data_IF_309251118530
#
_entry.id   IF_309251118530
#
_cell.length_a   1.000
_cell.length_b   1.000
_cell.length_c   1.000
_cell.angle_alpha   90.00
_cell.angle_beta   90.00
_cell.angle_gamma   90.00
#
_symmetry.space_group_name_H-M   'P 1'
#
loop_
_entity.id
_entity.type
_entity.pdbx_description
1 polymer ?
#
# COMPACT_ATOMS: atom_id res chain seq x y z
N UNK A 1 23.78 -9.96 24.44
CA UNK A 1 22.22 -10.40 23.38
C UNK A 1 23.22 -11.53 22.73
N UNK A 2 22.02 -12.71 22.94
CA UNK A 2 22.29 -14.39 22.51
C UNK A 2 23.02 -14.07 20.84
N UNK A 3 23.85 -14.62 19.86
CA UNK A 3 24.03 -15.03 18.95
C UNK A 3 23.75 -16.20 18.47
N UNK A 4 23.65 -16.49 17.00
CA UNK A 4 23.76 -18.07 16.41
C UNK A 4 24.82 -18.68 16.70
N UNK A 5 26.11 -18.18 17.35
CA UNK A 5 27.45 -19.06 17.79
C UNK A 5 26.95 -19.53 18.98
N UNK A 6 26.16 -18.61 20.00
CA UNK A 6 25.67 -19.30 21.18
C UNK A 6 25.03 -20.48 21.28
N UNK A 7 23.87 -20.55 20.39
CA UNK A 7 23.17 -21.00 20.03
C UNK A 7 23.80 -22.50 19.55
N UNK A 8 24.63 -22.23 18.37
CA UNK A 8 25.79 -23.41 18.11
C UNK A 8 26.30 -24.00 18.73
N UNK A 9 26.93 -23.32 19.78
CA UNK A 9 27.70 -24.19 21.00
C UNK A 9 26.95 -25.01 21.45
N UNK A 10 25.19 -24.52 22.10
CA UNK A 10 24.55 -25.20 23.12
C UNK A 10 24.22 -26.56 22.22
N UNK A 11 23.55 -26.63 20.67
CA UNK A 11 23.50 -27.45 20.21
C UNK A 11 24.58 -28.26 19.73
N UNK A 12 25.97 -28.45 19.82
CA UNK A 12 26.57 -29.28 20.03
C UNK A 12 27.16 -29.01 18.24
N UNK A 13 26.85 -27.99 17.63
CA UNK A 13 27.21 -28.13 15.90
C UNK A 13 27.86 -26.61 15.67
N UNK A 14 28.34 -27.06 14.21
CA UNK A 14 29.10 -25.01 13.53
C UNK A 14 27.78 -24.26 13.58
N UNK A 15 28.60 -23.19 13.34
CA UNK A 15 27.42 -22.13 13.31
C UNK A 15 27.42 -22.02 12.09
N UNK A 16 27.66 -23.02 11.01
CA UNK A 16 27.37 -22.95 9.65
C UNK A 16 26.24 -23.58 9.30
N UNK A 17 26.25 -24.74 10.27
CA UNK A 17 25.31 -25.75 11.05
C UNK A 17 23.60 -25.07 11.29
N UNK A 18 23.96 -24.75 12.60
CA UNK A 18 23.20 -23.72 12.98
C UNK A 18 22.41 -22.60 12.36
N UNK A 19 23.32 -21.98 11.29
CA UNK A 19 22.54 -21.09 10.25
C UNK A 19 21.80 -21.52 9.33
N UNK A 20 21.97 -22.43 8.74
CA UNK A 20 21.30 -23.74 7.86
C UNK A 20 20.41 -24.30 8.09
N UNK A 21 20.21 -24.41 9.70
CA UNK A 21 18.67 -25.19 10.11
C UNK A 21 17.71 -24.20 10.36
N UNK A 22 18.57 -22.49 10.50
CA UNK A 22 17.74 -21.29 10.12
C UNK A 22 16.50 -21.60 8.61
N UNK A 23 17.45 -21.68 7.97
CA UNK A 23 16.63 -21.81 6.55
C UNK A 23 15.78 -23.18 6.06
N UNK A 24 15.54 -23.82 7.18
CA UNK A 24 15.18 -25.50 7.03
C UNK A 24 16.16 -25.86 5.74
N UNK A 25 16.99 -25.89 5.83
CA UNK A 25 17.83 -26.43 4.45
C UNK A 25 17.88 -28.34 4.79
N UNK A 26 17.55 -28.81 3.54
CA UNK A 26 17.44 -30.56 3.22
C UNK A 26 18.76 -31.16 3.60
N UNK A 27 19.96 -30.04 3.31
CA UNK A 27 21.17 -30.98 3.98
C UNK A 27 21.53 -31.06 5.17
N UNK A 28 20.40 -30.63 5.98
CA UNK A 28 20.50 -31.29 7.26
C UNK A 28 19.58 -31.99 8.18
N UNK A 29 19.74 -32.80 8.61
CA UNK A 29 18.75 -34.19 9.42
C UNK A 29 17.98 -33.97 10.46
N UNK A 30 17.38 -33.99 10.33
CA UNK A 30 15.63 -33.89 11.39
C UNK A 30 16.55 -33.76 12.60
N UNK A 31 17.02 -34.77 12.45
CA UNK A 31 17.27 -35.06 14.51
C UNK A 31 18.42 -33.96 14.65
N UNK A 32 19.38 -33.41 13.91
CA UNK A 32 19.87 -31.71 13.53
C UNK A 32 19.04 -30.74 14.30
N UNK A 33 18.34 -30.51 12.91
CA UNK A 33 17.12 -29.30 12.99
C UNK A 33 16.62 -29.18 14.81
N UNK A 34 16.13 -30.66 15.30
CA UNK A 34 15.58 -30.31 16.36
C UNK A 34 16.06 -30.07 17.29
N UNK A 35 17.88 -30.16 17.95
CA UNK A 35 18.26 -29.87 18.76
C UNK A 35 19.31 -28.79 18.58
N UNK A 36 19.01 -27.94 17.64
CA UNK A 36 19.31 -26.44 17.41
C UNK A 36 18.05 -25.63 17.65
N UNK A 37 16.74 -26.14 17.33
CA UNK A 37 15.73 -25.24 17.15
C UNK A 37 15.18 -25.01 19.07
N UNK A 38 15.65 -26.31 19.52
CA UNK A 38 15.72 -26.77 21.48
C UNK A 38 16.35 -25.78 21.74
N UNK A 39 17.80 -25.74 21.10
CA UNK A 39 18.85 -24.56 21.97
C UNK A 39 18.36 -23.58 21.41
N UNK A 40 17.98 -22.76 20.27
CA UNK A 40 17.24 -21.61 19.92
C UNK A 40 16.14 -21.22 21.00
N UNK A 41 15.38 -22.04 21.33
CA UNK A 41 13.99 -21.54 22.27
C UNK A 41 14.71 -21.43 24.19
N UNK A 42 15.82 -22.43 24.50
CA UNK A 42 16.40 -22.47 25.68
C UNK A 42 17.20 -20.83 25.98
N UNK A 43 17.67 -20.52 25.09
CA UNK A 43 18.43 -19.27 25.18
C UNK A 43 17.85 -18.03 24.62
N UNK A 44 16.24 -18.13 24.14
CA UNK A 44 15.43 -16.86 24.00
C UNK A 44 15.93 -16.60 22.57
N UNK A 45 16.28 -16.94 21.73
CA UNK A 45 17.36 -17.01 20.83
C UNK A 45 16.59 -16.09 19.36
N UNK A 46 16.13 -15.38 19.15
CA UNK A 46 15.68 -14.95 18.03
C UNK A 46 16.58 -14.20 16.85
N UNK A 47 16.41 -14.68 15.60
CA UNK A 47 17.25 -14.90 14.85
C UNK A 47 17.15 -13.21 14.15
N UNK A 48 18.21 -12.19 13.90
CA UNK A 48 18.18 -10.87 13.30
C UNK A 48 17.71 -10.57 12.22
N UNK A 49 16.71 -10.34 11.85
CA UNK A 49 16.65 -10.73 10.31
C UNK A 49 17.41 -9.54 10.32
N UNK A 50 17.79 -8.08 10.37
CA UNK A 50 18.58 -7.21 9.48
C UNK A 50 19.60 -7.91 9.38
N UNK A 51 20.45 -8.57 10.44
CA UNK A 51 21.63 -9.44 10.08
C UNK A 51 21.61 -10.59 8.84
N UNK A 52 20.16 -11.28 8.59
CA UNK A 52 20.24 -12.18 7.76
C UNK A 52 19.69 -11.52 6.23
N UNK A 53 19.17 -10.30 6.58
CA UNK A 53 19.04 -9.55 5.16
C UNK A 53 20.25 -8.94 4.71
N UNK A 54 21.57 -8.56 5.65
CA UNK A 54 22.91 -8.53 5.20
C UNK A 54 23.33 -9.42 4.66
N UNK A 55 23.05 -10.76 5.01
CA UNK A 55 24.00 -12.23 4.75
C UNK A 55 23.26 -12.61 3.29
N UNK A 56 21.89 -12.29 3.26
CA UNK A 56 20.91 -12.99 2.22
C UNK A 56 20.76 -12.15 0.83
N UNK A 57 21.39 -10.77 0.48
CA UNK A 57 21.01 -10.38 -0.51
C UNK A 57 19.98 -9.79 -0.90
N UNK A 58 18.89 -10.70 0.20
CA UNK A 58 17.25 -10.38 -0.95
C UNK A 58 16.54 -9.91 0.85
N UNK A 59 15.84 -8.64 0.60
CA UNK A 59 15.25 -8.19 1.76
C UNK A 59 13.61 -8.69 1.97
N UNK A 60 13.19 -8.89 2.91
CA UNK A 60 11.94 -9.34 2.80
C UNK A 60 11.27 -8.23 3.53
N UNK A 61 11.65 -6.66 3.32
CA UNK A 61 10.49 -5.81 3.36
C UNK A 61 10.02 -5.22 2.40
N UNK A 62 8.77 -4.56 2.69
CA UNK A 62 8.31 -3.96 2.00
C UNK A 62 7.89 -2.45 2.35
N UNK A 63 7.73 -0.79 1.33
CA UNK A 63 7.28 -0.33 2.04
C UNK A 63 6.48 0.32 1.48
N UNK A 64 5.26 0.66 2.60
CA UNK A 64 3.52 1.37 1.97
C UNK A 64 3.97 2.44 1.95
N UNK A 65 4.00 3.43 1.02
CA UNK A 65 3.61 4.62 0.67
C UNK A 65 2.45 5.21 0.77
N UNK A 66 2.10 6.23 1.52
CA UNK A 66 1.12 7.01 1.45
C UNK A 66 0.80 8.49 1.06
N UNK A 67 -0.20 9.03 0.53
CA UNK A 67 -0.43 9.91 -0.25
C UNK A 67 0.38 11.13 1.18
N UNK A 68 0.73 12.54 0.73
CA UNK A 68 0.74 13.75 1.68
C UNK A 68 -0.67 14.18 1.11
N UNK A 69 -1.07 14.14 2.83
CA UNK A 69 -2.31 15.29 3.17
C UNK A 69 -2.25 16.34 4.00
N UNK A 70 -2.18 17.55 3.36
CA UNK A 70 -2.07 18.50 3.84
C UNK A 70 -3.89 18.81 5.14
N UNK A 71 -4.74 18.47 4.38
CA UNK A 71 -5.87 18.75 5.42
C UNK A 71 -6.32 17.18 6.05
N UNK A 72 -5.67 16.45 6.62
CA UNK A 72 -5.82 15.97 7.05
C UNK A 72 -5.03 14.76 8.08
N UNK A 73 -4.62 15.41 9.43
CA UNK A 73 -2.96 14.78 9.98
C UNK A 73 -3.42 13.16 10.87
N UNK A 74 -4.27 12.96 10.47
CA UNK A 74 -4.11 11.15 11.04
C UNK A 74 -4.97 10.48 9.78
N UNK A 75 -4.39 9.16 9.74
CA UNK A 75 -4.67 7.83 8.99
C UNK A 75 -5.83 7.31 9.38
N UNK A 76 -5.92 7.70 10.80
CA UNK A 76 -7.47 7.08 11.36
C UNK A 76 -8.54 7.69 10.94
N UNK A 77 -8.61 9.24 10.32
CA UNK A 77 -9.61 9.42 9.55
C UNK A 77 -10.00 9.00 8.79
N UNK A 78 -9.58 8.33 7.61
CA UNK A 78 -9.86 7.62 6.13
C UNK A 78 -9.57 5.62 6.85
N UNK A 79 -10.71 5.53 6.73
CA UNK A 79 -10.92 3.79 6.78
C UNK A 79 -10.69 3.31 5.62
N UNK A 80 -10.39 3.70 4.48
CA UNK A 80 -10.20 3.26 3.01
C UNK A 80 -8.85 2.86 3.13
N UNK A 81 -7.91 3.93 3.73
CA UNK A 81 -6.59 3.36 3.70
C UNK A 81 -6.13 2.26 4.68
N UNK A 82 -6.83 2.86 6.10
CA UNK A 82 -6.47 1.59 7.10
C UNK A 82 -6.69 0.27 6.76
N UNK A 83 -7.81 -0.40 5.93
CA UNK A 83 -8.55 -1.43 5.42
C UNK A 83 -7.76 -1.81 4.64
N UNK A 84 -7.03 -1.22 3.74
CA UNK A 84 -5.77 -1.58 2.37
C UNK A 84 -4.45 -1.85 3.38
N UNK A 85 -4.00 -1.32 4.03
CA UNK A 85 -2.99 -1.17 4.89
C UNK A 85 -2.67 -2.97 5.66
N UNK A 86 -4.33 -2.85 6.35
CA UNK A 86 -4.42 -4.19 6.90
C UNK A 86 -4.31 -5.24 6.26
N UNK A 87 -4.91 -5.86 4.89
CA UNK A 87 -4.86 -6.37 3.93
C UNK A 87 -3.32 -6.67 3.62
N UNK A 88 -2.71 -5.62 2.99
CA UNK A 88 -1.26 -5.89 2.62
C UNK A 88 -0.83 -6.93 3.63
N UNK A 89 -0.50 -5.76 5.28
CA UNK A 89 -0.18 -6.39 6.55
C UNK A 89 -0.45 -8.26 6.44
N UNK A 90 -1.57 -8.91 6.23
CA UNK A 90 -1.96 -9.83 6.40
C UNK A 90 -1.42 -10.87 5.40
N UNK A 91 -1.30 -10.26 4.48
CA UNK A 91 -0.92 -10.99 3.30
C UNK A 91 0.62 -11.17 3.81
N UNK A 92 1.51 -9.78 3.77
CA UNK A 92 2.83 -9.81 4.20
C UNK A 92 3.58 -10.78 5.01
N UNK A 93 2.62 -10.97 6.07
CA UNK A 93 2.77 -11.76 7.46
C UNK A 93 2.86 -13.21 6.68
N UNK A 94 1.95 -13.71 6.44
CA UNK A 94 1.82 -15.23 5.69
C UNK A 94 2.98 -15.59 4.97
N UNK A 95 3.50 -14.33 4.65
CA UNK A 95 4.72 -14.56 3.49
C UNK A 95 6.02 -14.33 4.39
N UNK A 96 5.78 -14.34 5.72
CA UNK A 96 7.26 -13.72 6.50
C UNK A 96 7.64 -12.38 5.61
N UNK A 97 7.10 -11.42 4.84
CA UNK A 97 7.34 -10.08 4.79
C UNK A 97 7.55 -9.39 6.06
N UNK A 98 8.19 -8.21 6.28
CA UNK A 98 7.71 -6.92 7.14
C UNK A 98 7.47 -5.69 6.42
N UNK A 99 6.76 -5.28 7.37
CA UNK A 99 6.14 -3.78 6.60
C UNK A 99 6.41 -2.76 6.95
N UNK A 100 6.54 -1.56 6.32
CA UNK A 100 7.29 -0.40 6.89
C UNK A 100 6.50 1.19 5.93
N UNK A 101 5.99 2.10 6.93
CA UNK A 101 5.06 2.81 6.57
C UNK A 101 6.00 4.11 6.29
N UNK A 102 5.51 4.62 5.10
CA UNK A 102 6.48 5.98 4.60
C UNK A 102 5.31 7.15 4.58
N UNK A 103 5.06 8.16 5.76
CA UNK A 103 4.65 9.03 5.28
C UNK A 103 5.66 10.11 5.60
N UNK A 104 4.50 11.64 4.82
CA UNK A 104 5.30 12.47 4.69
C UNK A 104 4.37 13.82 4.80
N UNK A 105 4.81 14.79 5.38
CA UNK A 105 3.46 16.47 5.51
C UNK A 105 4.13 16.95 4.43
N UNK A 106 5.10 16.48 3.32
CA UNK A 106 5.30 17.48 1.84
C UNK A 106 6.10 16.41 1.18
N UNK A 107 6.15 16.39 0.28
CA UNK A 107 6.61 15.43 -0.96
C UNK A 107 8.40 14.92 -0.76
N UNK A 108 8.66 16.35 -0.58
CA UNK A 108 10.64 16.16 0.25
C UNK A 108 10.56 15.53 1.29
N UNK A 109 9.54 15.65 2.05
CA UNK A 109 9.70 14.86 3.77
C UNK A 109 9.61 13.32 3.28
N UNK A 110 8.74 12.92 2.46
CA UNK A 110 8.41 11.40 1.70
C UNK A 110 9.48 11.01 1.03
N UNK A 111 10.09 11.39 0.19
CA UNK A 111 11.12 11.33 -0.88
C UNK A 111 12.58 11.12 0.53
N UNK A 112 12.50 11.85 1.23
CA UNK A 112 13.59 11.83 2.16
C UNK A 112 13.63 10.59 3.43
N UNK A 113 12.11 10.33 3.83
CA UNK A 113 11.82 9.05 4.31
C UNK A 113 12.02 7.54 3.46
N UNK A 114 11.52 7.70 1.95
CA UNK A 114 11.73 7.17 1.36
C UNK A 114 13.26 6.29 1.20
N UNK A 115 14.21 7.60 1.18
CA UNK A 115 15.25 7.98 0.98
C UNK A 115 16.19 6.97 2.56
N UNK A 116 16.08 6.94 3.25
CA UNK A 116 16.27 6.09 4.75
C UNK A 116 15.55 5.23 4.48
N UNK A 117 14.72 4.56 3.76
CA UNK A 117 14.23 3.25 4.03
C UNK A 117 14.71 2.81 2.73
N UNK A 118 15.46 2.98 1.65
CA UNK A 118 15.94 2.44 0.65
C UNK A 118 17.66 2.27 1.03
N UNK A 119 18.40 3.64 1.58
CA UNK A 119 19.75 3.20 1.50
C UNK A 119 19.67 2.50 3.08
N UNK A 120 19.04 2.55 4.23
CA UNK A 120 19.20 2.39 5.84
C UNK A 120 18.69 0.60 5.76
N UNK A 121 17.59 0.88 5.33
CA UNK A 121 16.18 -0.45 4.70
C UNK A 121 16.46 -1.44 4.30
N UNK A 122 17.14 -0.76 2.89
CA UNK A 122 17.40 -1.48 1.56
C UNK A 122 16.08 -2.16 1.17
N UNK A 123 15.02 -1.58 1.34
CA UNK A 123 13.91 -1.42 0.87
C UNK A 123 13.52 -1.56 -0.79
N UNK A 124 13.42 -2.48 -1.84
CA UNK A 124 13.42 -1.81 -2.97
C UNK A 124 12.23 -2.15 -3.95
N UNK A 125 11.11 -2.59 -2.82
CA UNK A 125 10.04 -3.05 -2.95
C UNK A 125 8.58 -1.87 -2.46
N UNK A 126 7.71 -1.28 -3.49
CA UNK A 126 7.12 -0.84 -2.72
C UNK A 126 5.54 -0.32 -2.99
N UNK A 127 4.58 -0.51 -2.54
CA UNK A 127 3.01 -0.06 -2.32
C UNK A 127 2.94 1.28 -2.03
N UNK A 128 2.51 1.93 -3.28
CA UNK A 128 1.87 3.41 -3.46
C UNK A 128 0.29 2.89 -3.17
N UNK A 129 -0.48 3.39 -1.86
CA UNK A 129 -1.77 3.18 -1.76
C UNK A 129 -2.73 4.67 -2.32
N UNK A 130 -2.22 4.88 -3.40
CA UNK A 130 -2.44 6.09 -4.01
C UNK A 130 -2.00 6.00 -5.53
N UNK A 131 -2.57 6.86 -6.42
CA UNK A 131 -2.30 7.25 -7.75
C UNK A 131 -2.67 8.79 -7.52
N UNK A 132 -1.17 9.50 -8.65
CA UNK A 132 -1.39 11.12 -8.26
C UNK A 132 -0.56 11.26 -9.63
N UNK A 133 -1.15 12.58 -10.47
CA UNK A 133 -0.61 12.62 -11.81
C UNK A 133 0.59 13.43 -11.41
N UNK A 134 1.69 13.36 -12.25
CA UNK A 134 3.15 14.02 -12.31
C UNK A 134 3.57 13.89 -10.81
N UNK A 135 3.61 13.11 -9.99
CA UNK A 135 3.91 12.22 -9.14
C UNK A 135 5.91 12.69 -8.44
N UNK A 136 5.97 13.33 -7.57
CA UNK A 136 7.62 13.42 -7.80
C UNK A 136 7.85 12.51 -7.11
N UNK A 137 7.45 11.53 -6.11
CA UNK A 137 7.67 10.66 -5.19
C UNK A 137 7.76 9.45 -6.25
N UNK A 138 6.23 9.22 -6.62
CA UNK A 138 6.52 7.94 -7.61
C UNK A 138 7.71 8.35 -8.25
N UNK A 139 8.03 9.46 -9.19
CA UNK A 139 9.04 9.36 -9.93
C UNK A 139 10.87 9.08 -9.38
N UNK A 140 10.71 9.72 -8.16
CA UNK A 140 11.38 9.51 -7.60
C UNK A 140 12.11 7.85 -7.39
N UNK A 141 10.85 7.25 -6.96
CA UNK A 141 11.51 6.01 -7.05
C UNK A 141 11.50 5.24 -8.39
N UNK A 142 10.80 5.18 -9.26
CA UNK A 142 10.95 5.00 -10.47
C UNK A 142 12.24 5.19 -11.37
N UNK A 143 13.11 6.15 -11.01
CA UNK A 143 14.40 6.27 -11.18
C UNK A 143 15.47 5.54 -10.87
N UNK A 144 14.76 5.10 -9.58
CA UNK A 144 16.14 3.55 -9.11
C UNK A 144 15.78 2.55 -9.68
N UNK A 145 16.95 1.86 -10.29
CA UNK A 145 16.89 0.57 -11.24
C UNK A 145 16.51 -0.69 -10.68
N UNK A 146 16.56 -0.59 -9.35
CA UNK A 146 16.25 -1.65 -8.14
C UNK A 146 14.92 -1.95 -7.55
N UNK A 147 14.10 -0.78 -8.10
CA UNK A 147 12.53 -0.73 -7.22
C UNK A 147 11.96 -1.13 -8.29
N UNK A 148 10.86 -2.30 -7.28
CA UNK A 148 9.38 -3.05 -8.01
C UNK A 148 8.49 -2.07 -7.15
N UNK A 149 7.79 -1.55 -7.92
CA UNK A 149 6.41 -0.94 -7.52
C UNK A 149 5.03 -1.41 -7.93
N UNK A 150 4.09 -1.28 -6.94
CA UNK A 150 2.73 -2.03 -7.46
C UNK A 150 1.91 -0.42 -6.81
N UNK A 151 1.09 -0.01 -7.60
CA UNK A 151 0.21 1.56 -7.14
C UNK A 151 -0.98 0.90 -6.93
N UNK A 152 -1.86 1.36 -6.04
CA UNK A 152 -3.36 0.72 -5.99
C UNK A 152 -4.28 2.43 -6.52
N UNK A 153 -4.67 1.87 -7.44
CA UNK A 153 -5.35 3.45 -8.43
C UNK A 153 -4.64 3.05 -9.84
N UNK A 154 -5.30 3.80 -10.96
CA UNK A 154 -5.19 3.91 -11.93
C UNK A 154 -3.56 4.56 -12.42
N UNK A 155 -3.22 4.15 -13.81
CA UNK A 155 -1.79 4.31 -14.72
C UNK A 155 -1.91 6.11 -15.04
N UNK A 156 -1.10 6.91 -14.42
CA UNK A 156 -1.35 8.58 -15.20
C UNK A 156 -0.39 8.24 -16.46
N UNK A 157 -0.93 8.62 -17.32
CA UNK A 157 -0.24 8.73 -18.73
C UNK A 157 0.75 7.84 -18.96
N UNK A 158 2.32 7.49 -18.42
CA UNK A 158 3.33 6.54 -18.93
C UNK A 158 3.08 5.19 -17.68
N UNK A 159 2.90 4.16 -18.26
CA UNK A 159 2.75 2.89 -17.55
C UNK A 159 4.21 2.55 -17.91
N UNK A 160 5.18 2.57 -16.75
CA UNK A 160 6.74 2.29 -16.81
C UNK A 160 6.52 0.89 -16.79
N UNK A 161 7.10 0.16 -17.07
CA UNK A 161 7.61 -1.43 -17.26
C UNK A 161 7.76 -2.25 -15.68
N UNK A 162 8.26 -1.46 -14.58
CA UNK A 162 8.44 -1.76 -13.40
C UNK A 162 7.56 -1.20 -12.38
N UNK A 163 6.44 -0.48 -12.89
CA UNK A 163 5.51 -0.35 -12.23
C UNK A 163 4.18 -1.38 -12.44
N UNK A 164 3.37 -2.38 -11.48
CA UNK A 164 1.77 -2.89 -11.49
C UNK A 164 1.09 -2.16 -10.96
N UNK A 165 -0.22 -2.02 -11.46
CA UNK A 165 -1.62 -1.14 -11.00
C UNK A 165 -2.49 -2.31 -10.47
N UNK A 166 -3.02 -2.59 -9.65
CA UNK A 166 -4.13 -2.69 -8.92
C UNK A 166 -5.35 -1.69 -8.46
N UNK A 167 -6.63 -1.97 -9.04
CA UNK A 167 -7.05 -1.01 -9.30
C UNK A 167 -8.74 -2.19 -9.53
N UNK A 168 -9.84 -0.44 -8.91
CA UNK A 168 -10.97 -1.33 -9.58
C UNK A 168 -11.64 -0.46 -10.87
N UNK A 169 -12.53 -1.30 -11.66
CA UNK A 169 -13.09 -0.32 -12.57
C UNK A 169 -14.16 0.80 -12.04
N UNK A 170 -13.89 1.65 -11.99
CA UNK A 170 -14.24 2.57 -11.51
C UNK A 170 -15.15 3.63 -12.83
N UNK A 171 -15.20 3.23 -13.84
CA UNK A 171 -15.55 3.63 -15.28
C UNK A 171 -17.31 2.71 -14.67
N UNK A 172 -17.01 1.44 -14.79
CA UNK A 172 -18.23 0.77 -14.69
C UNK A 172 -18.85 0.79 -13.43
N UNK A 173 -18.13 1.26 -12.26
CA UNK A 173 -18.55 1.32 -11.03
C UNK A 173 -19.73 2.36 -10.69
N UNK A 174 -19.14 3.46 -11.37
CA UNK A 174 -20.13 4.74 -11.98
C UNK A 174 -21.41 4.57 -12.51
N UNK A 175 -21.58 4.02 -13.78
CA UNK A 175 -22.03 3.26 -14.58
C UNK A 175 -23.36 2.27 -13.83
N UNK A 176 -22.61 1.76 -13.32
CA UNK A 176 -23.38 0.92 -12.58
C UNK A 176 -24.43 1.07 -11.33
N UNK A 177 -23.72 2.23 -10.84
CA UNK A 177 -24.62 2.45 -9.58
C UNK A 177 -25.87 3.45 -10.30
N UNK A 178 -25.73 4.20 -11.07
CA UNK A 178 -25.89 5.32 -11.80
C UNK A 178 -27.66 4.36 -12.30
N UNK A 179 -27.19 3.44 -13.31
CA UNK A 179 -28.02 2.56 -13.63
C UNK A 179 -29.19 1.88 -12.75
N UNK A 180 -28.23 1.62 -11.32
CA UNK A 180 -29.11 1.15 -10.55
C UNK A 180 -30.11 2.18 -10.02
N UNK A 181 -29.82 3.40 -9.53
CA UNK A 181 -30.80 4.02 -9.26
C UNK A 181 -31.83 5.15 -10.60
N UNK A 182 -31.11 4.66 -11.56
CA UNK A 182 -32.38 4.63 -12.78
C UNK A 182 -33.54 3.42 -12.48
N UNK A 183 -33.06 2.60 -12.59
CA UNK A 183 -33.98 0.86 -13.02
C UNK A 183 -35.03 1.55 -11.91
N UNK A 184 -34.41 2.02 -10.32
CA UNK A 184 -35.44 2.67 -9.16
C UNK A 184 -36.57 3.53 -9.17
N UNK A 185 -36.37 4.16 -10.58
CA UNK A 185 -37.24 4.60 -11.01
C UNK A 185 -36.52 6.43 -10.38
N UNK A 186 -35.60 6.84 -10.03
CA UNK A 186 -35.20 8.22 -9.32
C UNK A 186 -34.58 8.94 -11.03
N UNK A 187 -35.12 9.74 -11.30
CA UNK A 187 -34.78 11.02 -12.26
C UNK A 187 -33.95 12.08 -12.40
N UNK A 188 -33.50 12.57 -11.55
CA UNK A 188 -32.54 13.75 -10.91
C UNK A 188 -31.45 12.18 -9.91
N UNK A 189 -30.46 12.31 -10.43
CA UNK A 189 -29.08 11.94 -9.42
C UNK A 189 -28.03 12.67 -10.08
N UNK A 190 -27.87 13.13 -9.10
CA UNK A 190 -26.36 13.94 -8.17
C UNK A 190 -25.14 13.21 -8.27
N UNK A 191 -24.32 13.53 -9.08
CA UNK A 191 -22.58 13.26 -8.62
C UNK A 191 -22.10 14.07 -8.03
N UNK A 192 -21.46 13.69 -6.98
CA UNK A 192 -21.11 14.37 -5.36
C UNK A 192 -19.45 14.35 -5.43
N UNK A 193 -18.41 14.87 -5.73
CA UNK A 193 -16.94 14.83 -5.75
C UNK A 193 -16.25 15.83 -4.84
N UNK A 194 -15.41 15.61 -4.75
CA UNK A 194 -14.58 16.80 -3.43
C UNK A 194 -13.24 17.33 -5.01
N UNK A 195 -12.67 16.35 -5.84
CA UNK A 195 -11.66 17.21 -6.95
C UNK A 195 -11.59 16.03 -8.03
N UNK A 196 -12.23 16.58 -9.37
CA UNK A 196 -12.51 15.63 -10.85
C UNK A 196 -11.26 15.82 -11.23
N UNK A 197 -9.52 16.07 -10.55
CA UNK A 197 -8.76 15.92 -11.39
C UNK A 197 -7.89 15.08 -10.60
N UNK A 198 -8.64 13.96 -9.25
CA UNK A 198 -8.16 12.80 -9.00
C UNK A 198 -8.70 11.08 -10.05
N UNK A 199 -8.05 10.67 -10.55
CA UNK A 199 -8.38 9.83 -11.74
C UNK A 199 -9.52 8.87 -10.85
N UNK A 200 -9.40 8.82 -10.28
CA UNK A 200 -10.46 7.49 -9.53
C UNK A 200 -11.83 8.32 -9.34
N UNK A 201 -12.12 9.75 -9.04
CA UNK A 201 -13.47 10.59 -9.08
C UNK A 201 -13.58 10.75 -10.59
N UNK A 202 -12.88 11.28 -11.40
CA UNK A 202 -13.10 11.09 -12.99
C UNK A 202 -13.59 9.87 -13.65
N UNK A 203 -13.23 8.92 -13.78
CA UNK A 203 -13.66 7.61 -13.92
C UNK A 203 -15.19 7.28 -13.73
N UNK A 204 -15.69 7.81 -12.48
CA UNK A 204 -16.86 7.60 -11.43
C UNK A 204 -17.31 8.19 -11.98
N UNK A 205 -17.29 9.74 -12.73
CA UNK A 205 -17.94 10.53 -13.29
C UNK A 205 -18.44 9.81 -14.55
N UNK A 206 -17.53 9.96 -15.57
CA UNK A 206 -17.23 9.20 -16.91
C UNK A 206 -18.17 8.10 -16.59
N UNK A 207 -18.60 7.02 -15.83
CA UNK A 207 -19.56 6.17 -15.81
C UNK A 207 -20.32 6.49 -15.53
N UNK A 208 -20.73 7.69 -14.57
CA UNK A 208 -21.99 8.21 -13.94
C UNK A 208 -22.43 9.10 -15.63
N UNK A 209 -22.21 10.04 -16.15
CA UNK A 209 -21.95 10.59 -17.58
C UNK A 209 -23.22 9.75 -18.38
N UNK A 210 -21.80 8.43 -18.55
CA UNK A 210 -22.30 7.62 -19.77
C UNK A 210 -23.96 6.88 -19.51
N UNK A 211 -23.92 6.06 -18.23
CA UNK A 211 -25.49 5.71 -17.96
C UNK A 211 -26.38 6.81 -18.08
N UNK A 212 -26.48 8.37 -17.47
CA UNK A 212 -27.68 9.29 -17.99
C UNK A 212 -27.64 9.27 -19.58
N UNK A 213 -26.77 9.35 -20.57
CA UNK A 213 -26.84 9.24 -21.97
C UNK A 213 -26.98 10.91 -22.22
N UNK A 214 -28.59 11.37 -22.60
CA UNK A 214 -28.63 12.71 -22.72
C UNK A 214 -29.36 13.58 -21.79
N UNK A 215 -29.61 12.76 -20.78
CA UNK A 215 -30.03 13.38 -19.31
C UNK A 215 -29.00 14.27 -19.27
N UNK A 216 -29.77 15.50 -17.91
CA UNK A 216 -29.64 16.79 -17.09
C UNK A 216 -28.00 15.89 -16.31
N UNK A 217 -27.17 16.61 -15.80
CA UNK A 217 -26.32 16.09 -15.39
C UNK A 217 -26.35 17.19 -13.88
N UNK A 218 -26.46 16.91 -12.68
CA UNK A 218 -26.13 17.68 -11.64
C UNK A 218 -24.71 16.66 -10.76
N UNK A 219 -24.16 17.93 -10.83
CA UNK A 219 -22.77 18.25 -10.09
C UNK A 219 -22.74 18.96 -8.77
N UNK A 220 -21.99 18.09 -7.68
CA UNK A 220 -21.98 19.01 -6.74
C UNK A 220 -20.60 18.84 -6.21
N UNK A 221 -19.86 19.83 -5.67
CA UNK A 221 -18.72 19.53 -5.37
C UNK A 221 -18.54 19.95 -3.82
N UNK A 222 -18.42 19.33 -2.88
CA UNK A 222 -17.82 19.40 -1.68
C UNK A 222 -15.97 19.09 -1.40
N UNK A 223 -15.76 20.02 -1.46
CA UNK A 223 -14.12 20.32 -1.50
C UNK A 223 -13.75 20.19 0.26
N UNK A 224 -14.53 20.88 1.07
CA UNK A 224 -14.78 20.54 2.25
C UNK A 224 -15.66 20.09 3.32
N UNK A 225 -15.29 19.66 4.68
CA UNK A 225 -16.40 18.58 5.64
C UNK A 225 -17.51 19.28 5.88
N UNK A 226 -17.40 21.31 6.05
CA UNK A 226 -18.01 21.89 6.15
C UNK A 226 -18.98 22.87 5.30
N UNK A 227 -20.04 22.19 4.13
CA UNK A 227 -20.75 22.65 3.34
C UNK A 227 -22.16 22.49 3.28
N UNK A 228 -22.88 22.54 4.47
CA UNK A 228 -24.24 22.35 4.86
C UNK A 228 -24.85 23.38 3.90
N UNK A 229 -24.55 24.35 3.95
CA UNK A 229 -25.35 25.43 3.33
C UNK A 229 -25.23 25.16 1.42
N UNK A 230 -24.26 24.78 1.09
CA UNK A 230 -23.92 24.72 -0.31
C UNK A 230 -24.40 23.39 -0.68
N UNK A 231 -25.00 22.22 0.32
CA UNK A 231 -25.59 21.38 0.07
C UNK A 231 -27.34 21.58 0.46
N UNK A 232 -27.10 22.47 1.05
CA UNK A 232 -29.21 23.31 1.27
C UNK A 232 -29.37 23.97 0.18
N UNK A 233 -28.45 24.30 -0.56
CA UNK A 233 -28.47 25.48 -1.63
C UNK A 233 -29.18 24.63 -2.97
N UNK A 234 -28.07 23.53 -3.40
CA UNK A 234 -28.13 22.46 -4.37
C UNK A 234 -29.37 22.08 -4.30
N UNK A 235 -29.90 21.01 -3.03
CA UNK A 235 -30.98 20.68 -2.84
C UNK A 235 -32.38 21.51 -2.86
N UNK A 236 -32.06 22.53 -2.76
CA UNK A 236 -33.03 23.92 -2.57
C UNK A 236 -33.44 24.09 -4.62
N UNK A 237 -32.75 23.69 -5.55
CA UNK A 237 -32.29 24.48 -6.94
C UNK A 237 -33.03 23.00 -7.70
N UNK A 238 -32.74 21.98 -7.34
CA UNK A 238 -32.70 20.76 -7.69
C UNK A 238 -33.58 19.46 -6.99
N UNK A 239 -35.29 19.78 -6.38
CA UNK A 239 -35.84 19.04 -5.80
C UNK A 239 -35.93 17.63 -6.34
#
# INVERSE_FOLDING_TARGET
MTTIRDVAKLAGVSPSTASRVLHDSDMISEATKKKVRQAMKELDYSPNYLAQNLANKSNNMIGIVLPVRHDQPTLSNNPFFMQIIQGIVTVCNQRNYMVSLATGQTDEELIKNLTTLSKQGRINKFIFVYSKENDPVFDYVQKRTEAETIVVGSPYAKVTKRARYVNNDNVQAGKDLTNYLLKRGYQEIAYVYSNLSEVVQEDRYMGYKDALKAKAEHLLCLESSDQTELVANFLGTNP
#
